data_IF_388492622742
#
_entry.id   IF_388492622742
#
_cell.length_a   1.000
_cell.length_b   1.000
_cell.length_c   1.000
_cell.angle_alpha   90.00
_cell.angle_beta   90.00
_cell.angle_gamma   90.00
#
_symmetry.space_group_name_H-M   'P 1'
#
loop_
_entity.id
_entity.type
_entity.pdbx_description
1 polymer ?
#
# COMPACT_ATOMS: atom_id res chain seq x y z
N UNK A 1 -15.43 -27.69 -12.21
CA UNK A 1 -16.30 -26.78 -10.90
C UNK A 1 -15.39 -25.71 -10.34
N UNK A 2 -14.92 -24.78 -11.69
CA UNK A 2 -13.94 -23.47 -11.42
C UNK A 2 -14.69 -22.46 -10.98
N UNK A 3 -16.19 -22.37 -11.00
CA UNK A 3 -16.68 -21.37 -10.33
C UNK A 3 -16.52 -20.94 -9.30
N UNK A 4 -16.46 -21.56 -7.64
CA UNK A 4 -16.54 -21.11 -6.86
C UNK A 4 -14.92 -21.15 -6.07
N UNK A 5 -13.83 -21.58 -6.73
CA UNK A 5 -12.43 -21.04 -6.43
C UNK A 5 -12.87 -19.57 -6.97
N UNK A 6 -13.13 -19.32 -8.47
CA UNK A 6 -13.08 -18.29 -8.61
C UNK A 6 -13.33 -17.30 -8.21
N UNK A 7 -14.76 -17.51 -8.06
CA UNK A 7 -15.50 -16.50 -6.90
C UNK A 7 -14.91 -15.82 -5.44
N UNK A 8 -14.27 -17.44 -5.17
CA UNK A 8 -13.26 -17.28 -3.85
C UNK A 8 -12.39 -16.21 -4.06
N UNK A 9 -11.68 -17.02 -5.28
CA UNK A 9 -10.66 -15.59 -5.44
C UNK A 9 -10.57 -13.85 -5.50
N UNK A 10 -12.07 -13.14 -6.25
CA UNK A 10 -12.40 -12.91 -6.69
C UNK A 10 -12.67 -11.57 -5.47
N UNK A 11 -13.76 -12.66 -4.47
CA UNK A 11 -13.86 -12.03 -3.75
C UNK A 11 -12.68 -11.66 -2.70
N UNK A 12 -11.30 -12.28 -2.59
CA UNK A 12 -10.22 -12.10 -1.77
C UNK A 12 -9.67 -10.60 -2.24
N UNK A 13 -9.74 -10.88 -3.70
CA UNK A 13 -8.97 -9.65 -4.40
C UNK A 13 -9.96 -8.01 -3.88
N UNK A 14 -11.19 -8.34 -3.76
CA UNK A 14 -11.92 -7.63 -4.05
C UNK A 14 -11.71 -6.77 -1.82
N UNK A 15 -11.31 -7.86 -1.19
CA UNK A 15 -10.91 -7.29 0.15
C UNK A 15 -9.99 -6.64 -0.09
N UNK A 16 -8.46 -7.50 -0.24
CA UNK A 16 -7.72 -6.38 -0.55
C UNK A 16 -7.62 -4.96 -1.23
N UNK A 17 -8.96 -4.67 -1.76
CA UNK A 17 -8.80 -3.13 -2.37
C UNK A 17 -9.91 -2.54 -1.49
N UNK A 18 -10.58 -2.89 -0.73
CA UNK A 18 -10.97 -2.27 0.30
C UNK A 18 -12.50 -2.47 0.86
N UNK A 19 -13.09 -1.46 1.67
CA UNK A 19 -14.17 -2.31 2.00
C UNK A 19 -15.42 -1.60 0.91
N UNK A 20 -16.43 -2.17 0.39
CA UNK A 20 -17.26 -1.85 -0.45
C UNK A 20 -16.45 -1.99 -1.82
N UNK A 21 -15.32 -2.46 -2.13
CA UNK A 21 -14.92 -2.83 -3.69
C UNK A 21 -15.80 -4.22 -3.99
N UNK A 22 -15.32 -3.87 -5.41
CA UNK A 22 -15.53 -5.55 -6.05
C UNK A 22 -14.63 -5.42 -7.01
N UNK A 23 -14.11 -7.23 -6.97
CA UNK A 23 -13.33 -7.27 -8.03
C UNK A 23 -13.77 -8.46 -9.22
N UNK A 24 -14.12 -7.92 -10.69
CA UNK A 24 -14.10 -8.84 -10.98
C UNK A 24 -13.42 -9.50 -11.87
N UNK A 25 -13.26 -10.37 -11.52
CA UNK A 25 -12.98 -11.47 -12.56
C UNK A 25 -13.34 -11.90 -14.04
N UNK A 26 -12.66 -11.44 -14.77
CA UNK A 26 -13.06 -11.66 -16.64
C UNK A 26 -12.28 -12.75 -16.86
N UNK A 27 -13.16 -14.05 -16.11
CA UNK A 27 -12.99 -15.47 -17.15
C UNK A 27 -12.91 -15.70 -18.63
N UNK A 28 -13.29 -14.68 -19.60
CA UNK A 28 -13.70 -14.82 -20.92
C UNK A 28 -12.64 -13.99 -21.77
N UNK A 29 -11.45 -13.27 -21.57
CA UNK A 29 -11.17 -11.99 -22.38
C UNK A 29 -9.62 -12.09 -22.55
N UNK A 30 -9.07 -12.44 -21.42
CA UNK A 30 -7.78 -12.56 -21.62
C UNK A 30 -7.41 -14.39 -21.71
N UNK A 31 -7.26 -14.88 -22.64
CA UNK A 31 -6.67 -16.26 -23.30
C UNK A 31 -5.28 -16.31 -22.96
N UNK A 32 -4.62 -15.75 -21.47
CA UNK A 32 -3.65 -15.44 -21.39
C UNK A 32 -3.58 -17.12 -20.32
N UNK A 33 -2.42 -17.96 -21.09
CA UNK A 33 -2.66 -19.18 -19.99
C UNK A 33 -1.91 -18.83 -18.52
N UNK A 34 -1.71 -20.20 -18.09
CA UNK A 34 -1.20 -19.64 -16.50
C UNK A 34 0.51 -19.94 -17.21
N UNK A 35 0.70 -21.01 -18.36
CA UNK A 35 2.09 -20.73 -18.57
C UNK A 35 2.48 -19.22 -19.20
N UNK A 36 1.92 -18.42 -19.98
CA UNK A 36 2.21 -17.09 -20.63
C UNK A 36 2.09 -16.10 -19.23
N UNK A 37 1.25 -16.32 -18.43
CA UNK A 37 1.15 -15.33 -16.71
C UNK A 37 2.34 -15.74 -15.93
N UNK A 38 3.12 -17.43 -16.03
CA UNK A 38 4.18 -17.32 -15.45
C UNK A 38 5.12 -16.82 -16.21
N UNK A 39 5.70 -16.79 -17.50
CA UNK A 39 6.57 -16.30 -18.29
C UNK A 39 6.51 -14.93 -18.29
N UNK A 40 5.48 -14.51 -18.50
CA UNK A 40 5.53 -12.74 -17.76
C UNK A 40 5.95 -11.84 -16.72
N UNK A 41 5.55 -12.84 -15.99
CA UNK A 41 6.18 -12.51 -14.45
C UNK A 41 7.70 -12.95 -14.04
N UNK A 42 8.46 -14.03 -14.81
CA UNK A 42 9.71 -14.61 -15.07
C UNK A 42 10.19 -13.10 -15.61
N UNK A 43 9.68 -13.03 -16.51
CA UNK A 43 10.47 -12.07 -17.08
C UNK A 43 10.55 -10.67 -16.85
N UNK A 44 9.29 -10.22 -16.33
CA UNK A 44 9.77 -8.92 -15.49
C UNK A 44 10.47 -9.23 -14.34
N UNK A 45 10.48 -9.94 -13.65
CA UNK A 45 11.71 -10.13 -12.38
C UNK A 45 13.34 -10.17 -13.39
N UNK A 46 13.55 -11.00 -13.91
CA UNK A 46 14.78 -11.25 -15.02
C UNK A 46 15.19 -9.86 -15.40
N UNK A 47 14.29 -9.36 -16.14
CA UNK A 47 14.51 -8.30 -17.28
C UNK A 47 14.41 -6.63 -16.33
N UNK A 48 13.73 -6.89 -14.85
CA UNK A 48 13.67 -5.93 -14.33
C UNK A 48 12.95 -4.65 -14.99
N UNK A 49 11.78 -5.65 -15.38
CA UNK A 49 11.10 -4.60 -16.96
C UNK A 49 9.66 -3.69 -16.04
N UNK A 50 9.65 -3.64 -14.67
CA UNK A 50 8.15 -3.01 -14.31
C UNK A 50 9.12 -1.93 -13.70
N UNK A 51 8.05 -0.43 -14.44
CA UNK A 51 8.03 0.72 -14.68
C UNK A 51 7.68 1.46 -13.40
N UNK A 52 7.80 2.54 -12.64
CA UNK A 52 7.04 3.14 -11.36
C UNK A 52 6.97 4.79 -11.92
N UNK A 53 5.86 4.88 -11.29
CA UNK A 53 5.18 5.77 -11.44
C UNK A 53 4.63 6.11 -9.46
N UNK A 54 4.99 7.75 -9.94
CA UNK A 54 4.09 8.71 -8.11
C UNK A 54 3.44 9.13 -8.11
N UNK A 55 1.99 8.35 -7.95
CA UNK A 55 0.94 8.73 -7.67
C UNK A 55 -0.09 8.48 -6.07
N UNK A 56 -1.15 8.91 -6.24
CA UNK A 56 -1.60 9.28 -5.12
C UNK A 56 -0.95 10.28 -3.94
N UNK A 57 -0.59 11.69 -4.88
CA UNK A 57 -0.20 12.52 -3.69
C UNK A 57 -0.74 13.30 -3.25
N UNK A 58 -0.29 13.08 -1.37
CA UNK A 58 -1.06 13.82 -0.14
C UNK A 58 -0.28 14.88 0.21
N UNK A 59 -1.42 15.90 0.62
CA UNK A 59 -0.88 17.37 1.32
C UNK A 59 -1.16 17.54 2.55
N UNK A 60 -0.51 17.88 3.41
CA UNK A 60 -0.56 18.53 4.81
C UNK A 60 -1.47 20.17 4.22
N UNK A 61 -2.03 20.29 4.58
CA UNK A 61 -2.93 21.46 4.60
C UNK A 61 -2.85 21.86 5.99
N UNK A 62 -2.09 22.43 7.14
CA UNK A 62 -1.59 22.81 8.72
C UNK A 62 -1.33 24.35 7.91
N UNK A 63 -1.05 24.37 6.66
CA UNK A 63 -0.26 25.99 6.48
C UNK A 63 -1.48 26.29 5.35
N UNK A 64 -1.41 27.86 4.98
CA UNK A 64 -2.48 28.48 3.56
C UNK A 64 -1.84 27.50 2.38
N UNK A 65 -0.20 27.45 2.28
CA UNK A 65 0.40 26.96 1.61
C UNK A 65 0.62 25.29 1.83
N UNK A 66 0.07 24.61 0.63
CA UNK A 66 -0.16 22.89 1.04
C UNK A 66 1.04 22.46 0.66
N UNK A 67 1.40 21.86 1.69
CA UNK A 67 2.71 21.12 1.36
C UNK A 67 2.96 19.76 1.40
N UNK A 68 3.67 19.16 0.00
CA UNK A 68 3.20 17.79 -0.32
C UNK A 68 3.66 16.81 1.05
N UNK A 69 3.44 15.96 1.31
CA UNK A 69 3.86 15.10 2.46
C UNK A 69 4.10 13.41 2.20
N UNK A 70 3.49 12.94 1.12
CA UNK A 70 3.27 11.77 1.14
C UNK A 70 3.48 11.66 -0.66
N UNK A 71 3.62 10.31 -0.99
CA UNK A 71 2.96 9.56 -2.51
C UNK A 71 3.09 8.38 -2.97
N UNK A 72 2.83 7.32 -3.13
CA UNK A 72 3.10 5.90 -3.53
C UNK A 72 3.39 5.69 -4.60
N UNK A 73 4.27 4.48 -4.92
CA UNK A 73 5.06 4.09 -5.65
C UNK A 73 4.04 2.91 -6.43
N UNK A 74 3.46 3.79 -7.84
CA UNK A 74 2.69 2.82 -8.74
C UNK A 74 3.67 2.26 -9.60
N UNK A 75 3.63 0.43 -9.71
CA UNK A 75 4.33 -0.12 -10.58
C UNK A 75 3.28 -0.31 -11.64
N UNK A 76 3.83 -0.28 -13.25
CA UNK A 76 3.18 -0.66 -14.22
C UNK A 76 4.13 -1.67 -14.49
N UNK A 77 3.27 -2.74 -15.40
CA UNK A 77 3.91 -3.90 -16.01
C UNK A 77 3.21 -4.03 -17.45
N UNK A 78 4.11 -4.64 -18.19
CA UNK A 78 3.93 -4.66 -20.23
C UNK A 78 3.59 -6.03 -20.01
N UNK A 79 3.04 -6.30 -21.64
CA UNK A 79 3.39 -7.63 -21.84
C UNK A 79 4.24 -7.26 -23.30
N UNK A 80 4.51 -8.48 -23.70
CA UNK A 80 5.84 -8.30 -24.86
C UNK A 80 5.12 -7.35 -26.01
N UNK A 81 4.00 -7.17 -26.37
CA UNK A 81 3.30 -6.47 -26.96
C UNK A 81 2.86 -5.07 -26.50
N UNK A 82 3.71 -4.70 -25.42
CA UNK A 82 4.11 -2.85 -24.83
C UNK A 82 2.04 -2.92 -24.15
N UNK A 83 1.49 -3.56 -23.98
CA UNK A 83 0.12 -3.76 -23.51
C UNK A 83 0.11 -3.63 -21.83
N UNK A 84 -0.29 -2.88 -21.25
CA UNK A 84 -0.16 -2.92 -19.75
C UNK A 84 -1.25 -4.03 -19.05
N UNK A 85 -0.77 -4.84 -18.23
CA UNK A 85 -1.07 -6.03 -17.61
C UNK A 85 -1.63 -5.25 -16.46
N UNK A 86 -2.65 -6.28 -15.90
CA UNK A 86 -3.81 -5.49 -14.67
C UNK A 86 -3.33 -6.13 -13.32
N UNK A 87 -2.53 -5.15 -12.70
CA UNK A 87 -1.01 -4.97 -12.12
C UNK A 87 -2.01 -5.92 -10.43
N UNK A 88 -2.58 -6.05 -10.13
CA UNK A 88 -3.65 -7.13 -9.32
C UNK A 88 -3.23 -9.04 -9.39
N UNK A 89 -3.83 -8.69 -10.56
CA UNK A 89 -3.88 -9.92 -11.50
C UNK A 89 -2.46 -10.57 -11.35
N UNK A 90 -1.46 -9.48 -11.75
CA UNK A 90 -0.09 -10.17 -12.34
C UNK A 90 0.46 -10.13 -10.73
N UNK A 91 0.37 -9.55 -9.93
CA UNK A 91 0.65 -10.14 -8.26
C UNK A 91 -0.06 -10.97 -7.82
N UNK A 92 -1.20 -11.52 -8.32
CA UNK A 92 -1.89 -12.56 -7.72
C UNK A 92 -1.09 -14.21 -8.49
N UNK A 93 -0.66 -14.00 -9.70
CA UNK A 93 -0.58 -15.08 -10.25
C UNK A 93 1.18 -15.19 -9.70
N UNK A 94 1.70 -14.23 -9.63
CA UNK A 94 3.13 -14.01 -8.86
C UNK A 94 2.86 -14.47 -7.55
N UNK A 95 2.10 -14.46 -6.59
CA UNK A 95 1.71 -15.38 -5.62
C UNK A 95 1.42 -17.41 -5.88
N UNK A 96 0.75 -17.14 -6.87
CA UNK A 96 0.42 -18.94 -7.42
C UNK A 96 1.93 -19.26 -7.80
N UNK A 97 2.69 -18.82 -8.40
CA UNK A 97 3.91 -19.53 -8.98
C UNK A 97 4.82 -19.11 -8.11
N UNK A 98 4.82 -18.66 -6.80
CA UNK A 98 5.69 -18.91 -5.17
C UNK A 98 6.56 -17.65 -5.65
N UNK A 99 6.65 -16.48 -6.72
CA UNK A 99 7.60 -15.32 -7.08
C UNK A 99 7.70 -13.85 -6.30
N UNK A 100 6.58 -13.88 -5.74
CA UNK A 100 5.34 -12.71 -4.98
C UNK A 100 7.16 -12.01 -4.10
N UNK A 101 7.98 -12.59 -3.80
CA UNK A 101 9.26 -12.30 -3.07
C UNK A 101 9.82 -11.71 -4.45
N UNK A 102 10.27 -12.53 -4.90
CA UNK A 102 11.30 -11.89 -6.11
C UNK A 102 10.75 -10.70 -6.17
N UNK A 103 9.60 -10.52 -7.00
CA UNK A 103 8.89 -9.73 -7.53
C UNK A 103 9.25 -8.29 -6.31
N UNK A 104 8.65 -8.33 -5.36
CA UNK A 104 8.74 -6.94 -4.14
C UNK A 104 10.14 -6.86 -4.30
N UNK A 105 11.03 -7.82 -4.03
CA UNK A 105 12.57 -7.44 -4.34
C UNK A 105 12.71 -6.57 -5.98
N UNK A 106 12.26 -6.60 -6.90
CA UNK A 106 12.37 -5.92 -8.48
C UNK A 106 12.08 -5.22 -7.82
N UNK A 107 10.51 -4.41 -7.59
CA UNK A 107 9.66 -3.62 -7.50
C UNK A 107 10.62 -2.61 -6.48
N UNK A 108 11.17 -2.95 -5.02
CA UNK A 108 11.84 -2.24 -4.27
C UNK A 108 12.91 -1.52 -5.10
N UNK A 109 13.71 -2.54 -5.35
CA UNK A 109 15.18 -2.06 -6.27
C UNK A 109 15.15 -0.82 -7.47
N UNK A 110 13.70 -1.03 -8.14
CA UNK A 110 12.94 -0.16 -9.37
C UNK A 110 12.65 1.33 -8.40
N UNK A 111 11.73 1.44 -7.70
CA UNK A 111 11.74 2.35 -6.27
C UNK A 111 12.91 3.10 -6.24
N UNK A 112 13.68 2.44 -5.52
CA UNK A 112 15.13 3.18 -4.84
C UNK A 112 15.74 3.64 -6.17
N UNK A 113 15.67 2.97 -7.38
CA UNK A 113 16.55 3.70 -8.33
C UNK A 113 16.20 4.87 -9.48
N UNK A 114 14.25 4.85 -9.19
CA UNK A 114 13.71 6.28 -9.78
C UNK A 114 13.85 7.18 -8.62
N UNK A 115 13.77 6.97 -6.93
CA UNK A 115 13.84 7.99 -6.52
C UNK A 115 15.61 8.54 -6.26
N UNK A 116 16.35 8.00 -6.86
CA UNK A 116 17.73 8.25 -6.48
C UNK A 116 17.64 9.38 -8.08
N UNK A 117 17.55 8.92 -9.09
CA UNK A 117 17.24 9.40 -10.35
C UNK A 117 16.25 10.91 -10.55
N UNK A 118 15.00 10.69 -9.91
CA UNK A 118 14.37 11.89 -10.12
C UNK A 118 15.04 13.04 -8.72
N UNK A 119 15.56 12.22 -8.24
CA UNK A 119 16.55 13.37 -6.71
C UNK A 119 14.88 13.58 -5.67
N UNK A 120 14.45 12.25 -5.45
CA UNK A 120 13.21 12.75 -4.89
C UNK A 120 13.42 13.06 -3.19
N UNK A 121 12.62 14.31 -3.05
CA UNK A 121 12.41 14.53 -1.41
C UNK A 121 11.28 14.60 -0.81
N UNK A 122 10.05 13.87 -1.05
CA UNK A 122 8.98 13.46 -0.34
C UNK A 122 9.36 12.15 -0.26
N UNK A 123 8.02 11.70 1.30
CA UNK A 123 8.24 10.95 1.06
C UNK A 123 7.46 9.62 1.06
N UNK A 124 8.18 8.60 -0.01
CA UNK A 124 7.51 7.50 -0.73
C UNK A 124 6.77 6.25 0.12
N UNK A 125 5.63 5.78 -0.67
CA UNK A 125 5.22 4.43 -0.04
C UNK A 125 5.29 3.35 -0.87
N UNK A 126 5.98 2.29 -0.85
CA UNK A 126 6.10 0.81 -1.29
C UNK A 126 5.54 -0.40 -0.42
N UNK A 127 4.75 -0.42 -1.82
CA UNK A 127 3.38 -1.79 -1.15
C UNK A 127 4.74 -3.04 -1.14
N UNK A 128 4.45 -3.60 -0.33
CA UNK A 128 4.92 -5.38 -0.08
C UNK A 128 3.91 -6.09 0.36
N UNK A 129 3.68 -7.30 -0.16
CA UNK A 129 3.42 -8.86 0.63
C UNK A 129 3.66 -8.89 1.65
N UNK A 130 2.67 -9.44 2.16
CA UNK A 130 2.85 -10.22 3.93
C UNK A 130 3.47 -11.43 3.56
N UNK A 131 4.08 -12.25 2.61
CA UNK A 131 5.16 -13.14 1.80
C UNK A 131 6.56 -12.73 2.07
N UNK A 132 6.32 -11.64 1.58
CA UNK A 132 7.80 -10.86 1.57
C UNK A 132 8.17 -10.08 3.05
N UNK A 133 7.20 -9.47 3.69
CA UNK A 133 7.27 -9.09 4.85
C UNK A 133 7.89 -10.17 6.13
N UNK A 134 6.77 -11.58 5.67
CA UNK A 134 7.38 -12.49 6.75
C UNK A 134 8.87 -13.49 6.56
N UNK A 135 9.23 -12.85 5.35
CA UNK A 135 10.74 -13.62 5.13
C UNK A 135 12.27 -12.81 5.93
N UNK A 136 12.36 -13.49 6.68
CA UNK A 136 13.92 -13.39 6.80
C UNK A 136 14.68 -12.72 5.73
N UNK A 137 14.67 -13.82 4.88
CA UNK A 137 15.74 -13.16 3.31
C UNK A 137 15.50 -12.47 2.91
N UNK A 138 14.01 -11.69 2.57
CA UNK A 138 14.03 -10.53 2.50
C UNK A 138 14.42 -9.56 3.25
N UNK A 139 14.60 -9.32 4.55
CA UNK A 139 14.87 -8.32 5.51
C UNK A 139 16.01 -8.76 5.56
N UNK A 140 16.67 -9.60 5.77
CA UNK A 140 18.19 -9.34 5.54
C UNK A 140 18.98 -8.94 4.31
N UNK A 141 17.90 -9.04 3.03
CA UNK A 141 18.52 -8.20 1.78
C UNK A 141 18.03 -6.70 1.59
N UNK A 142 16.63 -6.50 2.44
CA UNK A 142 16.20 -5.10 2.33
C UNK A 142 17.24 -4.14 3.20
N UNK A 143 17.99 -5.32 4.13
CA UNK A 143 19.02 -4.43 4.67
C UNK A 143 20.28 -3.84 3.94
N UNK A 144 20.79 -4.92 3.36
CA UNK A 144 21.50 -4.68 2.82
C UNK A 144 21.24 -3.80 1.55
N UNK A 145 20.57 -3.89 1.13
CA UNK A 145 20.24 -2.64 -0.21
C UNK A 145 19.94 -1.52 0.27
N UNK A 146 19.43 -1.39 1.64
CA UNK A 146 18.98 0.11 1.89
C UNK A 146 20.54 0.64 2.61
N UNK A 147 21.38 0.24 2.61
CA UNK A 147 22.76 1.03 2.81
C UNK A 147 23.24 1.51 1.67
N UNK A 148 23.01 0.71 0.38
CA UNK A 148 23.33 0.94 -0.76
C UNK A 148 22.23 2.48 -1.17
N UNK A 149 21.48 2.39 -0.73
CA UNK A 149 20.31 3.76 -0.75
C UNK A 149 21.00 5.36 -0.38
N UNK A 150 21.49 5.94 -2.06
CA UNK A 150 21.96 7.13 -1.61
C UNK A 150 21.15 8.45 -0.96
N UNK A 151 20.01 8.00 -1.08
CA UNK A 151 19.01 9.13 -0.20
C UNK A 151 18.84 8.84 0.95
N UNK A 152 18.10 9.60 1.69
CA UNK A 152 17.92 9.83 3.06
C UNK A 152 16.92 8.71 3.37
N UNK A 153 16.56 7.44 3.92
CA UNK A 153 15.69 6.22 4.41
C UNK A 153 14.72 6.62 4.96
N UNK A 154 14.89 7.67 5.49
CA UNK A 154 13.64 8.46 6.05
C UNK A 154 12.60 8.40 5.17
N UNK A 155 13.31 8.72 3.97
CA UNK A 155 11.58 8.96 2.20
C UNK A 155 10.99 7.83 1.94
N UNK A 156 11.33 6.60 2.83
CA UNK A 156 10.94 4.93 2.04
C UNK A 156 9.56 5.05 3.77
N UNK A 157 8.50 4.79 3.09
CA UNK A 157 7.24 4.02 3.82
C UNK A 157 7.03 2.76 3.06
N UNK A 158 7.05 1.60 4.17
CA UNK A 158 7.04 0.18 3.74
C UNK A 158 5.18 0.06 3.83
N UNK A 159 5.06 -0.26 2.90
CA UNK A 159 3.44 -0.71 3.39
C UNK A 159 2.41 -1.90 3.47
N UNK A 160 1.39 -2.17 3.69
CA UNK A 160 0.97 -3.66 3.83
C UNK A 160 -0.80 -3.07 4.13
N UNK A 161 -1.82 -3.54 3.29
CA UNK A 161 -3.11 -3.32 3.41
C UNK A 161 -3.76 -3.96 5.10
N UNK A 162 -3.99 -3.33 5.58
CA UNK A 162 -4.94 -3.32 7.12
C UNK A 162 -5.54 -4.87 6.54
N UNK A 163 -6.48 -5.36 6.11
CA UNK A 163 -6.57 -6.99 5.44
C UNK A 163 -5.47 -7.93 5.59
N UNK A 164 -4.60 -7.55 4.68
CA UNK A 164 -3.39 -8.24 4.90
C UNK A 164 -2.59 -8.57 5.93
N UNK A 165 -2.50 -7.89 7.29
CA UNK A 165 -1.97 -7.19 8.34
C UNK A 165 -2.76 -7.52 9.13
N UNK A 166 -4.10 -7.78 9.17
CA UNK A 166 -4.93 -8.61 10.53
C UNK A 166 -4.78 -10.11 10.02
N UNK A 167 -4.31 -10.75 8.92
CA UNK A 167 -3.89 -12.28 9.07
C UNK A 167 -2.60 -12.45 10.38
N UNK A 168 -1.78 -11.61 9.89
CA UNK A 168 -0.83 -12.03 11.35
C UNK A 168 -0.22 -10.61 11.68
N UNK A 169 -0.90 -9.87 12.44
CA UNK A 169 -0.64 -8.42 13.37
C UNK A 169 0.77 -8.89 13.77
N UNK A 170 1.24 -9.87 14.24
CA UNK A 170 2.29 -10.00 15.00
C UNK A 170 3.88 -9.78 13.84
N UNK A 171 3.58 -10.39 12.73
CA UNK A 171 4.80 -10.81 11.94
C UNK A 171 4.96 -9.25 11.03
N UNK A 172 3.54 -8.33 11.12
CA UNK A 172 3.77 -7.42 10.58
C UNK A 172 4.57 -6.24 11.63
N UNK A 173 3.88 -6.27 13.28
CA UNK A 173 4.57 -5.33 14.09
C UNK A 173 6.01 -5.65 14.51
N UNK A 174 6.20 -7.33 13.93
CA UNK A 174 7.87 -7.34 14.09
C UNK A 174 8.81 -6.88 12.76
N UNK A 175 7.96 -6.66 11.48
CA UNK A 175 8.73 -5.92 10.31
C UNK A 175 8.63 -4.46 10.91
N UNK A 176 7.80 -3.79 11.10
CA UNK A 176 7.86 -2.75 11.41
C UNK A 176 8.72 -2.02 12.63
N UNK A 177 9.24 -2.86 13.35
CA UNK A 177 10.01 -3.05 14.38
C UNK A 177 11.33 -2.67 13.94
N UNK A 178 11.61 -4.03 12.72
CA UNK A 178 13.07 -3.68 12.10
C UNK A 178 13.23 -2.89 10.63
N UNK A 179 12.29 -2.26 10.35
CA UNK A 179 12.08 -1.23 9.55
C UNK A 179 12.26 0.14 10.05
N UNK A 180 12.40 -0.01 11.05
CA UNK A 180 11.97 1.54 12.16
C UNK A 180 13.82 1.56 12.23
N UNK A 181 14.36 0.02 12.69
CA UNK A 181 15.54 -0.23 13.07
C UNK A 181 17.03 0.19 11.73
N UNK A 182 16.17 0.44 10.50
CA UNK A 182 16.65 0.55 9.36
C UNK A 182 16.49 2.17 8.73
N UNK A 183 15.76 3.34 10.50
CA UNK A 183 15.80 4.67 9.62
C UNK A 183 14.38 4.86 9.19
N UNK A 184 13.78 3.52 8.00
CA UNK A 184 12.74 4.12 7.05
C UNK A 184 11.14 3.93 8.21
N UNK A 185 10.19 3.94 7.42
CA UNK A 185 8.96 4.13 8.23
C UNK A 185 8.09 3.08 7.82
N UNK A 186 6.78 2.99 8.18
CA UNK A 186 5.62 1.50 7.97
C UNK A 186 4.60 2.33 8.10
N UNK A 187 3.35 2.05 7.25
CA UNK A 187 2.13 2.26 6.58
C UNK A 187 1.05 1.30 6.53
N UNK A 188 0.18 1.49 7.38
CA UNK A 188 -0.61 0.47 7.21
C UNK A 188 -2.05 1.00 6.29
N UNK A 189 -1.96 0.33 5.17
CA UNK A 189 -2.99 0.86 4.46
C UNK A 189 -4.69 0.65 4.13
N UNK A 190 -4.92 0.96 3.87
CA UNK A 190 -6.96 0.83 3.48
C UNK A 190 -7.48 0.35 5.09
N UNK A 191 -7.12 1.04 5.86
CA UNK A 191 -7.28 1.26 7.45
C UNK A 191 -8.81 1.20 7.90
N UNK A 192 -9.55 0.19 8.37
CA UNK A 192 -10.88 0.53 9.03
C UNK A 192 -10.89 -0.26 10.45
N UNK A 193 -11.70 0.07 11.42
CA UNK A 193 -11.83 -0.77 13.13
C UNK A 193 -12.58 -1.79 12.46
N UNK A 194 -12.87 -1.86 11.46
CA UNK A 194 -14.04 -3.30 11.13
C UNK A 194 -12.94 -4.63 10.62
N UNK A 195 -11.54 -4.25 9.85
CA UNK A 195 -10.51 -5.54 10.16
C UNK A 195 -9.86 -5.34 11.24
N UNK A 196 -8.86 -4.63 11.72
CA UNK A 196 -8.19 -4.34 12.75
C UNK A 196 -9.05 -3.41 13.67
N UNK A 197 -9.09 -3.79 14.74
CA UNK A 197 -9.40 -2.67 16.13
C UNK A 197 -8.68 -1.92 16.70
N UNK A 198 -9.37 -0.54 16.75
CA UNK A 198 -8.61 0.78 16.98
C UNK A 198 -7.31 0.56 18.00
N UNK A 199 -7.68 -0.09 19.02
CA UNK A 199 -6.93 -0.93 20.61
C UNK A 199 -5.42 -1.69 20.03
N UNK A 200 -5.97 -2.37 18.78
CA UNK A 200 -4.62 -3.28 18.38
C UNK A 200 -3.80 -2.45 17.52
N UNK A 201 -3.97 -1.22 17.26
CA UNK A 201 -3.22 -0.53 16.63
C UNK A 201 -1.77 0.08 17.06
N UNK A 202 -1.75 -0.02 18.23
CA UNK A 202 -0.40 0.23 19.59
C UNK A 202 0.69 -1.37 19.39
N UNK A 203 0.12 -2.85 18.95
CA UNK A 203 1.06 -3.64 18.79
C UNK A 203 1.59 -3.81 17.57
N UNK A 204 1.32 -2.85 16.38
CA UNK A 204 1.37 -2.67 14.97
C UNK A 204 2.86 -2.03 14.51
N UNK A 205 3.53 -0.67 15.56
CA UNK A 205 4.90 -0.27 16.05
C UNK A 205 4.70 0.69 14.02
N UNK A 206 3.41 0.73 13.72
CA UNK A 206 3.49 1.69 12.67
C UNK A 206 3.66 3.25 12.78
N UNK A 207 4.25 3.80 11.53
CA UNK A 207 4.64 5.41 11.59
C UNK A 207 3.05 5.93 10.81
N UNK A 208 2.46 5.38 10.38
CA UNK A 208 1.34 5.90 8.79
C UNK A 208 0.30 5.11 9.04
N UNK A 209 -1.27 5.54 9.10
CA UNK A 209 -2.10 5.17 8.99
C UNK A 209 -2.71 5.38 7.74
N UNK A 210 -3.10 5.06 6.38
CA UNK A 210 -4.25 5.37 5.19
C UNK A 210 -5.39 5.00 5.52
N UNK A 211 -6.53 5.75 5.67
CA UNK A 211 -7.83 5.11 5.66
C UNK A 211 -7.88 4.68 4.71
N UNK A 212 -9.10 3.61 4.72
CA UNK A 212 -10.26 3.27 3.64
C UNK A 212 -10.49 4.33 3.06
N UNK A 213 -11.29 4.24 1.89
CA UNK A 213 -11.75 5.64 1.03
C UNK A 213 -13.27 5.77 1.48
N UNK A 214 -14.18 5.06 1.74
CA UNK A 214 -15.52 4.64 2.33
C UNK A 214 -15.65 5.86 3.42
N UNK A 215 -14.13 5.28 4.37
CA UNK A 215 -14.15 6.84 5.35
C UNK A 215 -14.67 7.93 4.94
N UNK A 216 -13.60 8.69 4.37
CA UNK A 216 -13.06 9.83 4.07
C UNK A 216 -14.15 10.14 2.96
N UNK A 217 -15.74 9.25 2.28
CA UNK A 217 -16.30 10.04 1.47
C UNK A 217 -17.51 9.84 2.01
N UNK A 218 -18.22 11.07 1.92
CA UNK A 218 -19.85 11.44 2.84
C UNK A 218 -20.00 11.08 3.57
N UNK A 219 -19.09 11.67 4.46
CA UNK A 219 -18.79 11.75 6.00
C UNK A 219 -19.82 12.44 6.71
N UNK A 220 -20.45 13.03 6.31
CA UNK A 220 -21.71 14.05 7.40
C UNK A 220 -22.51 13.04 6.91
N UNK A 221 -23.29 12.20 6.42
CA UNK A 221 -24.21 11.32 5.67
C UNK A 221 -24.35 10.12 6.86
N UNK A 222 -23.35 9.67 7.23
CA UNK A 222 -23.17 8.45 8.03
C UNK A 222 -22.62 8.72 9.29
N UNK A 223 -23.64 9.28 10.35
CA UNK A 223 -22.93 9.06 11.82
C UNK A 223 -22.21 8.56 11.98
N UNK A 224 -21.59 7.57 12.12
CA UNK A 224 -20.73 6.82 12.82
C UNK A 224 -18.67 7.32 12.35
N UNK A 225 -19.06 7.69 11.00
CA UNK A 225 -17.73 8.53 10.25
C UNK A 225 -17.14 9.41 10.92
N UNK A 226 -17.83 10.67 11.09
CA UNK A 226 -17.28 12.14 12.05
C UNK A 226 -16.90 11.13 13.46
N UNK A 227 -17.40 9.80 14.52
CA UNK A 227 -17.01 10.03 16.09
C UNK A 227 -16.07 8.84 15.35
N UNK A 228 -15.95 8.29 14.22
CA UNK A 228 -14.31 7.26 13.83
C UNK A 228 -13.24 7.93 13.55
N UNK A 229 -13.61 9.38 12.86
CA UNK A 229 -12.46 9.73 12.32
C UNK A 229 -11.80 10.84 13.47
N UNK A 230 -12.45 11.47 14.44
CA UNK A 230 -12.22 11.96 15.57
C UNK A 230 -11.29 10.63 16.41
N UNK A 231 -12.06 9.86 16.80
CA UNK A 231 -11.25 8.74 17.49
C UNK A 231 -9.93 8.26 16.85
N UNK A 232 -9.87 7.44 15.85
CA UNK A 232 -8.62 7.52 15.33
C UNK A 232 -7.64 8.56 15.31
N UNK A 233 -7.70 9.78 15.11
CA UNK A 233 -6.97 11.07 15.16
C UNK A 233 -6.74 11.29 16.83
N UNK A 234 -7.35 11.03 17.65
CA UNK A 234 -6.99 11.04 18.93
C UNK A 234 -5.85 10.10 19.24
N UNK A 235 -5.88 9.03 19.17
CA UNK A 235 -5.50 7.25 19.36
C UNK A 235 -3.91 7.77 18.25
N UNK A 236 -3.85 8.14 17.19
CA UNK A 236 -3.12 8.36 16.43
C UNK A 236 -2.01 9.63 17.08
N UNK A 237 -2.44 10.25 17.75
CA UNK A 237 -1.77 11.65 18.31
C UNK A 237 -1.15 11.02 19.44
N UNK A 238 -1.66 10.22 20.83
CA UNK A 238 -1.28 9.21 21.50
C UNK A 238 -0.10 8.30 21.28
N UNK A 239 0.01 7.63 19.93
CA UNK A 239 0.64 7.07 19.32
C UNK A 239 1.88 7.44 18.49
N UNK A 240 1.59 8.88 18.46
CA UNK A 240 2.92 9.29 17.57
C UNK A 240 2.84 8.84 16.09
N UNK A 241 1.22 8.67 15.57
CA UNK A 241 1.17 7.99 14.21
C UNK A 241 0.50 9.13 13.13
N UNK A 242 0.75 9.12 12.16
CA UNK A 242 0.15 10.01 11.04
C UNK A 242 -1.06 9.17 10.40
N UNK A 243 -2.01 10.38 10.60
CA UNK A 243 -2.77 9.60 9.68
C UNK A 243 -3.02 10.45 8.25
N UNK A 244 -3.62 9.57 7.41
CA UNK A 244 -3.82 10.02 5.67
C UNK A 244 -5.36 9.73 5.47
N UNK A 245 -5.72 10.73 4.90
CA UNK A 245 -6.68 10.21 3.86
C UNK A 245 -7.02 10.16 2.38
N UNK A 246 -7.34 9.50 2.16
CA UNK A 246 -7.37 8.98 0.74
C UNK A 246 -8.62 9.38 -0.53
N UNK A 247 -8.54 10.04 -1.57
CA UNK A 247 -9.43 10.23 -2.48
C UNK A 247 -11.04 10.94 -1.81
N UNK A 248 -10.32 11.96 -1.63
CA UNK A 248 -11.29 12.97 -1.15
C UNK A 248 -11.45 14.19 -2.16
N UNK A 249 -13.04 14.15 -2.48
CA UNK A 249 -13.30 14.49 -3.87
C UNK A 249 -13.94 15.57 -3.10
N UNK A 250 -14.97 15.63 -2.42
CA UNK A 250 -16.07 16.33 -2.60
C UNK A 250 -15.17 17.75 -0.99
N UNK A 251 -16.21 19.13 -1.42
CA UNK A 251 -15.62 20.11 -0.55
C UNK A 251 -15.89 19.54 1.13
N UNK A 252 -16.91 19.27 1.34
CA UNK A 252 -17.59 19.31 2.71
C UNK A 252 -16.67 17.55 3.26
N UNK A 253 -16.42 16.79 2.64
CA UNK A 253 -15.51 15.62 3.53
C UNK A 253 -14.00 16.82 3.09
N UNK A 254 -13.66 17.29 2.37
CA UNK A 254 -11.66 18.11 2.66
C UNK A 254 -12.28 19.09 3.68
N UNK A 255 -12.85 19.84 3.82
CA UNK A 255 -13.32 20.67 4.64
C UNK A 255 -13.14 20.09 6.28
N UNK A 256 -14.17 19.05 6.59
CA UNK A 256 -13.77 18.18 7.27
C UNK A 256 -13.08 17.07 8.00
N UNK A 257 -12.46 16.74 7.22
CA UNK A 257 -11.01 16.10 7.24
C UNK A 257 -9.99 16.78 8.05
N UNK A 258 -9.95 17.67 7.47
CA UNK A 258 -8.99 19.42 7.43
C UNK A 258 -8.97 19.62 8.80
N UNK A 259 -10.32 19.97 9.54
CA UNK A 259 -11.01 20.19 10.85
C UNK A 259 -10.13 19.38 11.88
N UNK A 260 -10.52 18.22 11.42
CA UNK A 260 -9.83 16.97 12.05
C UNK A 260 -8.20 17.27 12.65
N UNK A 261 -7.88 17.53 11.42
CA UNK A 261 -6.57 17.73 11.61
C UNK A 261 -5.45 16.90 11.23
N UNK A 262 -6.30 16.05 10.40
CA UNK A 262 -5.29 14.48 9.55
C UNK A 262 -4.49 15.26 8.54
N UNK A 263 -3.24 14.28 8.81
CA UNK A 263 -1.85 14.37 8.83
C UNK A 263 -1.24 15.18 7.03
N UNK A 264 -1.87 14.42 6.43
CA UNK A 264 -2.65 14.27 4.93
C UNK A 264 -3.64 13.94 4.22
N UNK A 265 -4.20 14.74 3.10
CA UNK A 265 -5.02 14.62 1.96
C UNK A 265 -4.37 14.49 1.19
N UNK A 266 -5.13 12.99 0.33
CA UNK A 266 -5.39 13.06 -1.18
C UNK A 266 -6.56 13.44 -1.99
N UNK A 267 -6.72 13.95 -2.91
CA UNK A 267 -7.62 14.71 -3.69
C UNK A 267 -7.90 14.27 -4.84
#
# INVERSE_FOLDING_TARGET
>A
DRLLPAAIEAYEQSKLIGANAYFIKQDSLSSISDQAWKAAVTQAIENNTPEITFTNLAYSYASDDPVQVMMEAFTVVRDAAGQELPIGTFFSMAGEFGLVEQLDRTIVSKVLATMEQQKVSTPVTINLSMKSVASKDFRDWLRDRLQQFALPVELLAFSVTAYAAAKNQHTFGSFSLFVRELGATTLLKRYSSDVIPVEQIKGLHINYIRLARDLTTDIRQHNSKPDFLDIIQEVANLLEIKVLAESVSKEEDFDYVRGVGLFGISR
#
